data_IF_019651900103
#
_entry.id   IF_019651900103
#
_cell.length_a   1.000
_cell.length_b   1.000
_cell.length_c   1.000
_cell.angle_alpha   90.00
_cell.angle_beta   90.00
_cell.angle_gamma   90.00
#
_symmetry.space_group_name_H-M   'P 1'
#
loop_
_entity.id
_entity.type
_entity.pdbx_description
1 polymer ?
#
# COMPACT_ATOMS: atom_id res chain seq x y z
N UNK A 1 -12.69 33.86 -31.15
CA UNK A 1 -11.50 33.50 -30.65
C UNK A 1 -11.89 32.60 -29.61
N UNK A 2 -11.99 31.03 -29.10
CA UNK A 2 -12.54 30.38 -28.26
C UNK A 2 -11.22 29.56 -27.69
N UNK A 3 -11.31 30.43 -26.51
CA UNK A 3 -9.92 29.42 -25.99
C UNK A 3 -10.38 27.75 -25.46
N UNK A 4 -9.21 26.86 -26.20
CA UNK A 4 -9.13 25.24 -25.95
C UNK A 4 -9.83 25.15 -24.78
N UNK A 5 -10.82 24.50 -24.13
CA UNK A 5 -10.70 23.27 -23.31
C UNK A 5 -9.63 22.86 -22.91
N UNK A 6 -8.78 22.73 -22.06
CA UNK A 6 -7.59 21.82 -21.96
C UNK A 6 -8.37 20.76 -21.27
N UNK A 7 -8.40 19.80 -22.17
CA UNK A 7 -9.28 18.62 -21.01
C UNK A 7 -7.79 18.08 -20.15
N UNK A 8 -7.94 17.59 -18.87
CA UNK A 8 -7.28 17.19 -18.08
C UNK A 8 -7.46 15.40 -18.43
N UNK A 9 -6.04 15.89 -19.36
CA UNK A 9 -5.60 14.48 -19.65
C UNK A 9 -5.60 13.68 -18.56
N UNK A 10 -6.49 12.60 -18.29
CA UNK A 10 -6.39 11.47 -16.94
C UNK A 10 -5.33 10.56 -17.24
N UNK A 11 -4.50 11.24 -17.15
CA UNK A 11 -3.06 10.50 -16.39
C UNK A 11 -3.60 8.86 -16.26
N UNK A 12 -3.36 8.28 -17.25
CA UNK A 12 -4.21 6.81 -16.63
C UNK A 12 -2.19 5.89 -16.45
N UNK A 13 -2.47 6.00 -15.05
CA UNK A 13 -1.46 5.17 -14.73
C UNK A 13 -1.74 3.48 -14.21
N UNK A 14 -0.32 2.91 -14.77
CA UNK A 14 -0.73 1.81 -13.83
C UNK A 14 -1.02 1.38 -12.25
N UNK A 15 -2.13 0.53 -12.29
CA UNK A 15 -2.21 0.40 -11.06
C UNK A 15 -1.58 -0.72 -10.13
N UNK A 16 -1.25 -0.06 -8.96
CA UNK A 16 -0.44 -1.23 -7.86
C UNK A 16 -1.47 -2.57 -7.75
N UNK A 17 -0.55 -3.44 -7.91
CA UNK A 17 -0.35 -4.84 -7.99
C UNK A 17 0.40 -5.80 -7.17
N UNK A 18 -0.29 -6.77 -6.70
CA UNK A 18 0.88 -7.95 -6.15
C UNK A 18 1.29 -8.54 -7.21
N UNK A 19 2.95 -9.10 -7.56
CA UNK A 19 3.16 -9.38 -8.48
C UNK A 19 3.34 -10.79 -8.06
N UNK A 20 2.79 -11.82 -8.74
CA UNK A 20 2.79 -13.10 -8.10
C UNK A 20 4.06 -13.80 -8.02
N UNK A 21 4.79 -13.84 -8.77
CA UNK A 21 6.03 -14.49 -8.93
C UNK A 21 6.97 -14.11 -8.02
N UNK A 22 7.24 -12.67 -8.18
CA UNK A 22 7.82 -12.16 -6.98
C UNK A 22 7.71 -12.33 -5.65
N UNK A 23 6.33 -12.06 -5.13
CA UNK A 23 5.50 -12.67 -4.15
C UNK A 23 6.01 -14.06 -3.99
N UNK A 24 6.03 -15.09 -4.92
CA UNK A 24 6.58 -16.32 -4.45
C UNK A 24 7.56 -16.55 -3.90
N UNK A 25 8.61 -15.85 -4.69
CA UNK A 25 9.96 -15.71 -4.38
C UNK A 25 10.56 -15.59 -3.26
N UNK A 26 10.07 -14.13 -2.58
CA UNK A 26 9.81 -13.74 -1.47
C UNK A 26 9.30 -14.21 -0.44
N UNK A 27 8.25 -14.88 -0.37
CA UNK A 27 7.68 -15.59 0.65
C UNK A 27 8.44 -17.19 0.91
N UNK A 28 9.46 -17.50 -0.14
CA UNK A 28 10.16 -18.66 -0.26
C UNK A 28 11.50 -18.28 0.65
N UNK A 29 11.77 -17.33 0.63
CA UNK A 29 13.19 -16.55 1.07
C UNK A 29 12.68 -15.89 2.95
N UNK A 30 11.39 -15.61 2.53
CA UNK A 30 10.82 -15.49 4.54
C UNK A 30 10.36 -16.87 5.10
N UNK A 31 10.11 -17.84 4.50
CA UNK A 31 9.32 -18.84 4.93
C UNK A 31 9.71 -19.47 6.40
N UNK A 32 10.78 -18.97 6.89
CA UNK A 32 11.06 -18.93 8.45
C UNK A 32 10.98 -17.95 9.49
N UNK A 33 10.80 -16.85 8.56
CA UNK A 33 10.27 -15.52 9.27
C UNK A 33 9.52 -15.22 9.06
N UNK A 34 7.86 -15.20 8.42
CA UNK A 34 7.13 -14.56 7.93
C UNK A 34 6.16 -14.63 8.83
N UNK A 35 5.92 -15.82 9.78
CA UNK A 35 5.17 -15.59 10.34
C UNK A 35 5.08 -14.57 11.62
N UNK A 36 6.24 -14.49 12.16
CA UNK A 36 6.91 -13.82 13.04
C UNK A 36 6.10 -11.93 12.61
N UNK A 37 6.74 -11.88 11.95
CA UNK A 37 6.51 -10.41 10.75
C UNK A 37 4.99 -9.99 10.53
N UNK A 38 4.35 -10.76 10.83
CA UNK A 38 3.10 -10.46 10.21
C UNK A 38 2.56 -9.76 11.35
N UNK A 39 1.82 -8.65 10.90
CA UNK A 39 1.08 -7.85 11.77
C UNK A 39 -0.52 -8.50 12.29
N UNK A 40 -0.42 -8.79 13.63
CA UNK A 40 -1.09 -9.35 14.59
C UNK A 40 -2.05 -8.57 15.28
N UNK A 41 -3.08 -9.29 15.79
CA UNK A 41 -3.46 -8.07 17.32
C UNK A 41 -2.57 -8.24 18.76
N UNK A 42 -1.81 -9.72 18.86
CA UNK A 42 -0.80 -9.97 19.72
C UNK A 42 0.66 -9.15 19.11
N UNK A 43 1.15 -9.02 18.17
CA UNK A 43 2.43 -8.40 17.68
C UNK A 43 2.63 -7.05 18.09
N UNK A 44 3.35 -6.68 19.21
CA UNK A 44 3.68 -5.72 19.48
C UNK A 44 4.06 -4.52 18.42
N UNK A 45 3.43 -3.35 18.58
CA UNK A 45 3.07 -2.62 17.24
C UNK A 45 2.70 -3.17 15.75
N UNK A 46 1.62 -3.61 15.78
CA UNK A 46 0.95 -4.50 14.71
C UNK A 46 0.75 -3.29 13.56
N UNK A 47 0.74 -2.05 13.56
CA UNK A 47 0.56 -0.96 12.34
C UNK A 47 2.15 -0.76 11.90
N UNK A 48 3.25 -0.59 12.75
CA UNK A 48 4.58 -0.72 12.24
C UNK A 48 4.95 -1.65 11.45
N UNK A 49 4.38 -3.33 12.04
CA UNK A 49 4.81 -4.67 11.45
C UNK A 49 4.21 -4.52 9.94
N UNK A 50 3.00 -3.80 9.41
CA UNK A 50 2.33 -3.81 8.36
C UNK A 50 3.39 -2.57 7.78
N UNK A 51 3.55 -1.33 8.60
CA UNK A 51 4.46 -0.60 7.44
C UNK A 51 5.83 -1.75 6.44
N UNK A 52 6.53 -2.20 7.72
CA UNK A 52 7.68 -2.84 7.41
C UNK A 52 7.54 -3.93 6.57
N UNK A 53 6.02 -4.75 6.45
CA UNK A 53 6.00 -5.42 5.37
C UNK A 53 5.71 -4.74 4.03
N UNK A 54 4.80 -3.82 4.10
CA UNK A 54 4.80 -2.98 2.76
C UNK A 54 5.94 -2.49 1.98
N UNK A 55 6.69 -1.91 2.97
CA UNK A 55 8.35 -1.21 2.39
C UNK A 55 8.99 -2.54 1.80
N UNK A 56 9.07 -3.44 2.57
CA UNK A 56 9.92 -4.31 2.25
C UNK A 56 9.62 -4.63 0.42
N UNK A 57 8.07 -4.89 0.46
CA UNK A 57 7.20 -5.60 -0.65
C UNK A 57 7.32 -4.46 -1.44
N UNK A 58 7.44 -3.16 -1.36
CA UNK A 58 7.86 -2.30 -2.39
C UNK A 58 9.50 -2.75 -2.91
N UNK A 59 10.40 -2.44 -2.40
CA UNK A 59 11.77 -2.97 -2.04
C UNK A 59 12.19 -3.74 -3.15
N UNK A 60 11.56 -5.05 -3.04
CA UNK A 60 11.86 -6.34 -3.72
C UNK A 60 10.65 -6.09 -4.92
N UNK A 61 9.95 -5.07 -5.22
CA UNK A 61 9.68 -5.65 -6.46
C UNK A 61 8.32 -6.74 -6.16
N UNK A 62 7.44 -6.95 -4.91
CA UNK A 62 6.63 -8.02 -4.93
C UNK A 62 5.16 -6.82 -4.81
N UNK A 63 5.01 -5.63 -5.06
CA UNK A 63 4.41 -4.77 -5.20
C UNK A 63 5.21 -3.94 -6.36
N UNK A 64 3.91 -3.81 -7.34
CA UNK A 64 4.16 -3.02 -8.48
C UNK A 64 3.45 -2.23 -8.94
N UNK A 65 3.37 -1.30 -9.69
CA UNK A 65 2.79 -0.17 -9.92
C UNK A 65 3.35 1.13 -11.15
N UNK A 66 2.73 2.09 -11.31
CA UNK A 66 3.55 2.84 -12.62
C UNK A 66 4.70 3.47 -11.85
N UNK A 67 5.73 3.84 -12.33
CA UNK A 67 7.19 4.54 -12.13
C UNK A 67 6.86 5.51 -11.47
N UNK A 68 5.85 6.27 -11.72
CA UNK A 68 5.87 7.87 -11.73
C UNK A 68 5.39 8.08 -10.24
N UNK A 69 4.47 6.99 -9.60
CA UNK A 69 4.43 7.41 -8.37
C UNK A 69 4.81 5.94 -7.61
N UNK A 70 4.22 6.57 -6.45
CA UNK A 70 5.03 5.69 -5.13
C UNK A 70 3.95 5.73 -4.05
N UNK A 71 4.04 4.21 -3.25
CA UNK A 71 3.38 4.17 -1.85
C UNK A 71 3.49 4.24 -0.84
N UNK A 72 3.04 4.62 0.14
CA UNK A 72 3.86 5.13 1.73
C UNK A 72 2.44 4.82 2.60
N UNK A 73 3.14 4.78 3.56
CA UNK A 73 2.23 4.03 4.60
C UNK A 73 2.55 5.29 5.92
N UNK A 74 1.61 5.82 6.53
CA UNK A 74 2.04 6.79 8.07
C UNK A 74 1.27 5.63 9.22
N UNK A 75 2.11 5.03 9.94
CA UNK A 75 1.47 4.08 10.95
C UNK A 75 1.65 4.30 12.02
N UNK A 76 0.48 4.62 12.34
CA UNK A 76 0.54 4.57 14.41
C UNK A 76 0.04 3.64 15.17
N UNK A 77 0.04 3.29 16.45
CA UNK A 77 -0.45 2.09 17.54
C UNK A 77 -1.46 2.57 18.43
N UNK A 78 -1.19 3.89 18.40
CA UNK A 78 -1.76 4.99 19.69
C UNK A 78 -3.31 4.79 19.26
N UNK A 79 -3.99 5.40 20.24
CA UNK A 79 -5.83 6.00 20.37
C UNK A 79 -5.96 6.32 18.93
N UNK A 80 -6.83 6.19 17.82
CA UNK A 80 -8.16 4.96 18.34
C UNK A 80 -7.82 4.08 18.10
N UNK A 81 -6.44 3.00 18.11
CA UNK A 81 -5.76 1.94 17.89
C UNK A 81 -4.99 1.55 16.44
N UNK A 82 -4.05 0.58 16.39
CA UNK A 82 -3.61 0.11 15.46
C UNK A 82 -4.17 0.60 13.63
N UNK A 83 -3.81 1.27 12.81
CA UNK A 83 -4.06 1.57 12.00
C UNK A 83 -2.54 2.48 10.83
N UNK A 84 -3.37 2.99 9.83
CA UNK A 84 -2.54 4.18 8.89
C UNK A 84 -3.01 4.68 8.18
N UNK A 85 -2.30 5.73 7.94
CA UNK A 85 -2.48 6.69 6.66
C UNK A 85 -1.98 6.31 5.45
N UNK A 86 -2.84 5.65 3.79
CA UNK A 86 -2.48 5.66 3.03
C UNK A 86 -2.00 6.51 2.15
N UNK A 87 -0.92 6.63 1.39
CA UNK A 87 -0.29 8.02 0.60
C UNK A 87 0.28 7.23 -0.38
N UNK A 88 -0.64 7.67 -1.97
CA UNK A 88 0.10 7.87 -3.27
C UNK A 88 0.51 9.16 -3.80
N UNK A 89 1.60 9.07 -3.80
CA UNK A 89 2.18 10.38 -4.53
C UNK A 89 3.31 10.42 -5.45
N UNK A 90 3.46 11.48 -5.76
CA UNK A 90 4.71 11.29 -7.39
C UNK A 90 6.00 11.22 -6.68
N UNK A 91 6.75 10.00 -7.16
CA UNK A 91 8.21 10.06 -6.94
C UNK A 91 8.92 10.64 -6.62
N UNK A 92 8.97 11.81 -7.36
CA UNK A 92 10.13 12.74 -7.46
C UNK A 92 9.78 14.03 -6.92
N UNK A 93 8.52 13.83 -5.96
CA UNK A 93 8.14 15.24 -5.30
C UNK A 93 7.34 14.52 -4.01
N UNK A 94 8.91 14.08 -3.14
CA UNK A 94 8.38 14.18 -1.88
C UNK A 94 7.58 14.63 -0.74
N UNK A 95 8.35 15.90 -0.92
CA UNK A 95 7.20 17.43 -0.38
C UNK A 95 6.05 17.30 -1.16
N UNK A 96 5.20 17.04 -2.13
CA UNK A 96 4.17 17.15 -2.79
C UNK A 96 3.24 16.49 -1.64
N UNK A 97 2.08 17.15 -1.91
CA UNK A 97 0.68 16.54 -1.04
C UNK A 97 0.68 14.83 -1.51
N UNK A 98 0.47 13.93 -1.16
CA UNK A 98 0.04 12.84 -1.64
C UNK A 98 -1.57 12.53 -1.45
N UNK A 99 -1.97 11.59 -1.89
CA UNK A 99 -3.33 11.12 -2.12
C UNK A 99 -3.85 10.49 -1.04
N UNK A 100 -4.60 10.71 -0.23
CA UNK A 100 -4.74 9.60 1.09
C UNK A 100 -6.50 10.16 1.22
N UNK A 101 -6.74 9.34 1.87
CA UNK A 101 -8.48 8.83 2.26
C UNK A 101 -8.32 9.27 4.40
N UNK A 102 -7.13 9.24 4.62
CA UNK A 102 -7.12 10.01 6.18
C UNK A 102 -6.87 8.67 6.73
N UNK A 103 -7.38 8.23 8.17
CA UNK A 103 -7.31 7.77 8.96
C UNK A 103 -7.59 6.47 8.73
N UNK A 104 -6.92 4.77 8.25
CA UNK A 104 -7.37 3.71 8.50
C UNK A 104 -7.35 2.94 9.37
N UNK A 105 -8.02 2.07 10.54
CA UNK A 105 -7.93 1.16 11.37
C UNK A 105 -7.50 -0.14 10.85
N UNK A 106 -6.26 -0.67 11.45
CA UNK A 106 -5.83 -1.86 10.44
C UNK A 106 -6.55 -3.12 11.03
N UNK A 107 -7.13 -3.72 9.76
CA UNK A 107 -7.88 -5.11 10.03
C UNK A 107 -7.18 -6.24 9.67
N UNK A 108 -7.65 -7.19 10.56
CA UNK A 108 -6.51 -8.36 10.45
C UNK A 108 -7.12 -9.76 9.98
N UNK A 109 -6.37 -10.42 9.18
CA UNK A 109 -7.43 -11.29 8.20
C UNK A 109 -6.80 -12.50 9.34
N UNK A 110 -8.15 -13.49 9.17
CA UNK A 110 -8.68 -14.55 10.05
C UNK A 110 -7.11 -15.19 10.58
N UNK A 111 -6.78 -16.00 11.96
CA UNK A 111 -5.50 -15.58 12.25
C UNK A 111 -5.33 -17.37 12.10
N UNK A 112 -5.76 -18.33 11.72
CA UNK A 112 -6.01 -20.04 11.07
C UNK A 112 -5.29 -19.45 9.43
N UNK A 113 -5.55 -18.59 8.95
CA UNK A 113 -5.50 -18.87 7.85
C UNK A 113 -3.39 -18.63 7.38
N UNK A 114 -2.73 -19.50 6.39
CA UNK A 114 -1.26 -19.74 6.09
C UNK A 114 -0.80 -18.20 6.20
N UNK A 115 0.28 -18.16 6.80
CA UNK A 115 1.04 -16.95 6.81
C UNK A 115 1.56 -16.27 5.68
N UNK A 116 1.23 -16.98 4.18
CA UNK A 116 1.59 -16.84 3.00
C UNK A 116 -0.05 -15.54 2.77
N UNK A 117 -1.30 -16.65 3.20
CA UNK A 117 -2.34 -15.79 2.38
C UNK A 117 -2.37 -14.97 3.82
N UNK A 118 -1.99 -14.69 4.71
CA UNK A 118 -1.99 -13.45 5.56
C UNK A 118 -1.12 -12.34 4.69
N UNK A 119 -0.02 -12.85 4.73
CA UNK A 119 0.39 -11.66 4.12
C UNK A 119 0.48 -10.97 2.76
N UNK A 120 -0.44 -11.80 1.83
CA UNK A 120 -0.89 -11.71 0.22
C UNK A 120 -2.31 -10.67 0.69
N UNK A 121 -2.81 -11.04 1.50
CA UNK A 121 -4.70 -10.38 1.85
C UNK A 121 -3.77 -8.96 2.51
N UNK A 122 -2.70 -8.77 3.36
CA UNK A 122 -2.56 -7.47 3.22
C UNK A 122 -2.07 -6.81 2.68
N UNK A 123 -0.84 -7.19 1.73
CA UNK A 123 -0.78 -6.53 0.29
C UNK A 123 -1.70 -6.11 -0.84
N UNK A 124 -1.98 -7.20 -0.85
CA UNK A 124 -3.89 -6.81 -2.16
C UNK A 124 -4.59 -5.54 -1.50
N UNK A 125 -4.93 -5.67 -0.16
CA UNK A 125 -5.33 -4.85 0.52
C UNK A 125 -4.80 -3.46 0.05
N UNK A 126 -4.19 -2.95 0.86
CA UNK A 126 -3.05 -2.09 0.60
C UNK A 126 -3.05 -1.54 -0.90
N UNK A 127 -2.46 -2.50 -2.13
CA UNK A 127 -2.75 -2.38 -3.60
C UNK A 127 -4.49 -2.01 -4.34
N UNK A 128 -5.51 -2.54 -3.57
CA UNK A 128 -6.89 -2.10 -3.85
C UNK A 128 -7.36 -0.46 -3.37
N UNK A 129 -6.64 -0.30 -2.01
CA UNK A 129 -7.34 0.97 -1.89
C UNK A 129 -6.19 1.99 -2.50
N UNK A 130 -4.98 1.79 -2.57
CA UNK A 130 -4.26 2.57 -3.95
C UNK A 130 -4.73 3.04 -4.64
N UNK A 131 -5.22 1.79 -5.70
CA UNK A 131 -6.08 2.08 -7.14
C UNK A 131 -7.13 2.74 -6.36
N UNK A 132 -7.73 3.29 -5.46
CA UNK A 132 -9.32 3.34 -5.12
C UNK A 132 -8.88 4.90 -5.24
N UNK A 133 -7.44 5.27 -4.59
CA UNK A 133 -7.08 6.81 -4.48
C UNK A 133 -6.63 7.25 -5.69
N UNK A 134 -6.27 6.59 -6.70
CA UNK A 134 -5.89 7.01 -8.05
C UNK A 134 -6.88 7.11 -9.41
N UNK A 135 -7.63 6.57 -8.99
CA UNK A 135 -8.92 6.43 -10.12
C UNK A 135 -10.46 7.44 -9.35
N UNK A 136 -10.29 7.69 -8.39
CA UNK A 136 -10.99 8.22 -7.69
C UNK A 136 -11.01 10.22 -8.45
N UNK A 137 -11.92 10.45 -9.56
CA UNK A 137 -11.81 11.65 -9.99
C UNK A 137 -12.30 13.00 -9.14
N UNK A 138 -11.96 13.10 -7.91
CA UNK A 138 -12.53 13.99 -7.08
C UNK A 138 -10.68 14.29 -6.05
N UNK A 139 -10.03 13.43 -6.70
CA UNK A 139 -8.58 13.69 -6.30
C UNK A 139 -7.92 13.72 -7.34
N UNK A 140 -6.60 14.93 -7.29
CA UNK A 140 -5.76 14.82 -8.43
C UNK A 140 -4.47 15.40 -7.48
N UNK A 141 -3.02 14.32 -8.29
CA UNK A 141 -1.86 14.30 -8.21
C UNK A 141 -2.14 15.58 -8.74
N UNK A 142 -0.75 16.55 -7.79
CA UNK A 142 -0.18 17.72 -8.05
C UNK A 142 0.80 17.93 -9.32
#
# INVERSE_FOLDING_TARGET
>A
MTTAANPHSRVDFAPFRVDPNAFDDWIELRSDTIENDLPTPATPGPAAALDALVEEAVVFGTIVGDDRVELALITADDPPGPGYVLIVRPRDQQTSPGLTYGWTNLTYPPADDDPRTIAWTFLTTICQQANALLTDTRKVLP
#
